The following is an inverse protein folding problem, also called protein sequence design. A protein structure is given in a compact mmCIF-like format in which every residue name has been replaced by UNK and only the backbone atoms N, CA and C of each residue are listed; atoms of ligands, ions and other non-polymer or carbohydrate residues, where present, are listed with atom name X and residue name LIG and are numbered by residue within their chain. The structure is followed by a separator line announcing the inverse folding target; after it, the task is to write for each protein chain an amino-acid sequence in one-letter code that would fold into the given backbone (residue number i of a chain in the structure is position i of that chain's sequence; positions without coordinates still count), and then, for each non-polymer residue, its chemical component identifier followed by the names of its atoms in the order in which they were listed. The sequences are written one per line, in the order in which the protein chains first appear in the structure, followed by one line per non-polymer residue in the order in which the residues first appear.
data_IF_876468848514
#
_entry.id   IF_876468848514
#
_cell.length_a   1.000
_cell.length_b   1.000
_cell.length_c   1.000
_cell.angle_alpha   90.00
_cell.angle_beta   90.00
_cell.angle_gamma   90.00
#
_symmetry.space_group_name_H-M   'P 1'
#
loop_
_entity.id
_entity.type
_entity.pdbx_description
1 polymer ?
#
# COMPACT_ATOMS: atom_id res chain seq x y z
N UNK A 1 -16.50 1.39 -15.56
CA UNK A 1 -15.66 2.47 -16.10
C UNK A 1 -15.60 3.72 -15.51
N UNK A 2 -15.72 4.28 -14.52
CA UNK A 2 -15.14 5.86 -14.02
C UNK A 2 -14.40 5.47 -13.01
N UNK A 3 -13.90 4.34 -12.66
CA UNK A 3 -12.51 3.90 -11.73
C UNK A 3 -11.08 3.33 -12.98
N UNK A 4 -11.72 2.96 -13.49
CA UNK A 4 -10.63 2.27 -14.72
C UNK A 4 -9.68 3.88 -15.70
N UNK A 5 -11.11 4.48 -16.20
CA UNK A 5 -10.56 6.02 -16.61
C UNK A 5 -9.84 6.82 -15.65
N UNK A 6 -10.26 6.56 -14.40
CA UNK A 6 -9.35 7.78 -13.60
C UNK A 6 -8.27 7.08 -13.12
N UNK A 7 -8.11 5.98 -13.19
CA UNK A 7 -6.39 5.62 -12.92
C UNK A 7 -5.61 5.48 -14.19
N UNK A 8 -6.04 5.01 -15.15
CA UNK A 8 -5.42 5.37 -16.68
C UNK A 8 -4.89 6.87 -16.57
N UNK A 9 -5.20 7.88 -16.27
CA UNK A 9 -5.41 9.32 -15.99
C UNK A 9 -4.09 9.76 -15.68
N UNK A 10 -3.96 8.88 -14.75
CA UNK A 10 -2.92 9.20 -13.61
C UNK A 10 -2.27 8.15 -13.04
N UNK A 11 -1.12 7.72 -13.99
CA UNK A 11 -0.06 6.10 -13.81
C UNK A 11 0.12 5.91 -12.30
N UNK A 12 0.40 6.73 -11.74
CA UNK A 12 0.40 6.74 -10.07
C UNK A 12 -0.47 5.96 -9.34
N UNK A 13 -1.06 6.60 -9.42
CA UNK A 13 -2.51 6.04 -8.63
C UNK A 13 -2.99 4.66 -9.42
N UNK A 14 -2.76 4.28 -10.25
CA UNK A 14 -2.66 2.97 -10.64
C UNK A 14 -1.69 1.99 -9.66
N UNK A 15 -0.85 2.36 -10.05
CA UNK A 15 0.56 1.51 -9.16
C UNK A 15 0.50 1.66 -7.96
N UNK A 16 0.22 2.77 -7.06
CA UNK A 16 -0.63 2.93 -5.79
C UNK A 16 -1.64 1.68 -5.66
N UNK A 17 -2.33 1.90 -6.24
CA UNK A 17 -3.88 0.99 -6.09
C UNK A 17 -2.94 -0.53 -5.86
N UNK A 18 -2.50 -0.97 -7.18
CA UNK A 18 -1.76 -2.16 -6.80
C UNK A 18 -0.92 -2.29 -6.01
N UNK A 19 -0.04 -1.99 -5.36
CA UNK A 19 0.36 -1.84 -4.47
C UNK A 19 -0.40 -2.07 -2.96
N UNK A 20 -1.03 -1.12 -2.60
CA UNK A 20 -2.05 -1.89 -1.95
C UNK A 20 -3.29 -2.71 -1.90
N UNK A 21 -3.05 -3.00 -3.53
CA UNK A 21 -3.80 -4.63 -3.26
C UNK A 21 -2.97 -5.72 -2.63
N UNK A 22 -1.42 -6.10 -3.59
CA UNK A 22 -0.75 -6.40 -3.19
C UNK A 22 0.23 -7.17 -1.35
N UNK A 23 -0.33 -5.71 -1.18
CA UNK A 23 0.19 -6.11 0.86
C UNK A 23 -1.15 -6.48 1.14
N UNK A 24 -2.80 -6.14 1.20
CA UNK A 24 -3.74 -6.74 1.64
C UNK A 24 -4.12 -7.90 1.22
N UNK A 25 -3.28 -8.59 -0.10
CA UNK A 25 -3.53 -9.92 -0.41
C UNK A 25 -2.01 -10.42 0.24
N UNK A 26 -0.95 -10.43 0.92
CA UNK A 26 -0.85 -10.85 1.65
C UNK A 26 -0.87 -10.87 3.24
N UNK A 27 -1.75 -9.98 3.81
CA UNK A 27 -2.06 -10.16 5.02
C UNK A 27 -3.44 -11.24 4.84
N UNK A 28 -4.15 -11.27 3.95
CA UNK A 28 -5.22 -12.07 3.61
C UNK A 28 -4.98 -13.60 3.74
N UNK A 29 -3.60 -14.02 2.71
CA UNK A 29 -3.19 -14.88 2.89
C UNK A 29 -2.31 -15.48 4.05
N UNK A 30 -2.05 -14.84 4.83
CA UNK A 30 -1.12 -15.59 6.47
C UNK A 30 -2.37 -15.39 7.44
N UNK A 31 -3.87 -14.69 7.40
CA UNK A 31 -5.21 -14.97 8.06
C UNK A 31 -5.53 -16.06 7.58
N UNK A 32 -5.73 -16.30 6.10
CA UNK A 32 -6.25 -17.71 5.62
C UNK A 32 -5.19 -18.82 6.38
N UNK A 33 -4.10 -19.01 5.77
CA UNK A 33 -2.90 -20.07 6.37
C UNK A 33 -2.66 -20.06 7.99
N UNK A 34 -3.56 -19.06 8.81
CA UNK A 34 -3.58 -19.30 10.34
C UNK A 34 -4.92 -19.98 10.45
N UNK A 35 -6.28 -19.77 9.72
CA UNK A 35 -7.33 -20.46 9.90
C UNK A 35 -6.89 -21.60 9.37
N UNK A 36 -6.42 -22.01 8.65
CA UNK A 36 -6.28 -23.65 8.10
C UNK A 36 -5.62 -24.31 8.99
N UNK A 37 -5.21 -24.15 9.96
CA UNK A 37 -3.94 -24.19 10.61
C UNK A 37 -2.07 -24.61 10.23
N UNK A 38 -2.13 -24.41 9.32
CA UNK A 38 -0.57 -24.30 8.39
C UNK A 38 0.29 -23.70 9.40
N UNK A 39 1.20 -24.67 9.72
CA UNK A 39 2.13 -24.25 10.19
C UNK A 39 3.11 -23.91 9.24
N UNK A 40 3.94 -22.59 8.66
CA UNK A 40 5.08 -22.27 7.94
C UNK A 40 6.26 -23.00 9.06
N UNK A 41 7.35 -23.42 8.46
CA UNK A 41 8.48 -23.92 9.21
C UNK A 41 8.33 -24.81 10.48
N UNK A 42 7.46 -25.11 11.27
CA UNK A 42 7.02 -26.10 12.65
C UNK A 42 6.58 -24.70 13.68
N UNK A 43 6.60 -23.34 13.25
CA UNK A 43 6.25 -22.10 13.81
C UNK A 43 4.49 -22.36 13.26
N UNK A 44 3.11 -21.85 14.70
CA UNK A 44 2.09 -21.77 14.74
C UNK A 44 2.32 -20.46 13.89
N UNK A 45 1.70 -19.80 12.66
CA UNK A 45 1.26 -18.65 11.67
C UNK A 45 0.37 -18.09 13.18
N UNK A 46 0.98 -17.02 13.32
CA UNK A 46 -0.02 -15.93 14.66
C UNK A 46 -0.56 -15.08 13.57
N UNK A 47 -2.23 -15.15 13.54
CA UNK A 47 -2.65 -14.17 13.17
C UNK A 47 -2.20 -12.85 14.20
N UNK A 48 -2.08 -11.93 12.68
CA UNK A 48 -2.22 -10.36 12.86
C UNK A 48 -3.42 -9.95 13.50
N UNK A 49 -3.40 -9.09 14.58
CA UNK A 49 -4.38 -8.39 14.70
C UNK A 49 -5.41 -7.46 14.04
N UNK A 50 -6.54 -7.68 13.41
CA UNK A 50 -7.49 -6.48 12.77
C UNK A 50 -7.04 -5.29 13.20
N UNK A 51 -6.71 -4.60 14.37
CA UNK A 51 -6.30 -3.45 14.69
C UNK A 51 -5.34 -3.14 14.02
N UNK A 52 -3.94 -4.02 14.40
CA UNK A 52 -2.83 -4.06 13.85
C UNK A 52 -3.50 -3.66 11.94
N UNK A 53 -3.84 -4.43 11.46
CA UNK A 53 -4.03 -4.26 10.05
C UNK A 53 -4.41 -3.05 9.83
N UNK A 54 -5.67 -2.30 10.27
CA UNK A 54 -6.42 -1.52 9.76
C UNK A 54 -4.83 0.02 10.41
N UNK A 55 -4.30 -0.35 11.53
CA UNK A 55 -3.38 0.28 11.42
C UNK A 55 -2.25 0.64 10.51
N UNK A 56 -2.04 -0.48 10.48
CA UNK A 56 -1.12 -0.75 9.03
C UNK A 56 -1.32 -0.17 7.50
N UNK A 57 -2.59 -0.34 7.37
CA UNK A 57 -3.11 0.31 6.13
C UNK A 57 -3.37 2.06 6.28
N UNK A 58 -3.79 2.41 7.72
CA UNK A 58 -3.66 4.11 7.90
C UNK A 58 -2.60 5.27 7.67
N UNK A 59 -1.17 4.14 7.90
CA UNK A 59 -0.04 4.49 8.31
C UNK A 59 0.50 4.58 6.56
N UNK A 60 0.23 3.81 5.63
CA UNK A 60 0.81 2.99 4.61
C UNK A 60 0.50 4.32 3.62
N UNK A 61 -1.39 4.51 3.80
CA UNK A 61 -1.84 5.80 3.20
C UNK A 61 -1.24 7.24 3.68
N UNK A 62 -0.99 6.98 4.38
CA UNK A 62 -0.42 8.37 5.09
C UNK A 62 0.70 9.07 4.64
N UNK A 63 1.99 7.80 4.32
CA UNK A 63 3.19 7.77 4.05
C UNK A 63 3.16 7.96 2.37
N UNK A 64 2.45 7.38 1.98
CA UNK A 64 2.23 7.52 0.73
C UNK A 64 1.39 8.91 -0.14
N UNK A 65 0.54 9.77 1.06
CA UNK A 65 0.28 11.36 0.73
C UNK A 65 1.18 12.16 0.64
N UNK A 66 2.12 11.81 2.05
CA UNK A 66 3.40 12.80 2.71
C UNK A 66 4.38 12.26 1.11
N UNK A 67 4.83 10.85 0.93
CA UNK A 67 5.92 11.01 -0.41
C UNK A 67 5.26 11.83 -1.39
N UNK A 68 3.89 11.96 -2.09
CA UNK A 68 3.52 12.37 -2.99
C UNK A 68 3.53 13.52 -2.81
N UNK A 69 3.38 14.36 -1.42
CA UNK A 69 3.24 15.90 -1.35
C UNK A 69 5.10 16.44 -1.49
N UNK A 70 6.13 15.24 -0.71
CA UNK A 70 6.98 16.27 -1.00
C UNK A 70 8.02 15.90 -1.93
N UNK A 71 7.43 14.66 -3.26
CA UNK A 71 7.98 14.50 -4.34
C UNK A 71 7.67 15.31 -5.30
N UNK A 72 6.44 16.39 -5.32
CA UNK A 72 5.94 17.62 -5.70
C UNK A 72 6.71 18.70 -5.45
N UNK A 73 7.40 19.00 -4.41
CA UNK A 73 7.68 20.05 -3.73
C UNK A 73 9.43 19.99 -4.44
N UNK A 74 9.95 19.19 -4.25
CA UNK A 74 11.21 18.59 -5.03
C UNK A 74 11.51 19.04 -6.26
N UNK A 75 10.15 18.54 -7.49
CA UNK A 75 10.07 18.96 -8.65
C UNK A 75 9.92 20.42 -8.93
N UNK A 76 9.29 21.33 -7.93
CA UNK A 76 9.37 22.60 -7.99
C UNK A 76 10.49 23.28 -7.80
N UNK A 77 11.24 22.81 -6.99
CA UNK A 77 12.53 23.68 -6.20
C UNK A 77 13.87 23.26 -7.57
N UNK A 78 13.57 21.76 -8.01
CA UNK A 78 14.28 21.70 -9.15
C UNK A 78 14.28 22.82 -10.35
N UNK A 79 13.14 22.66 -11.14
CA UNK A 79 12.77 23.98 -11.99
C UNK A 79 12.89 25.35 -11.60
N UNK A 80 13.23 25.80 -10.30
CA UNK A 80 13.62 27.13 -10.01
C UNK A 80 14.81 27.47 -9.90
N UNK A 81 15.60 26.67 -9.84
CA UNK A 81 16.75 26.23 -10.19
C UNK A 81 17.77 26.17 -11.25
N UNK A 82 16.79 25.66 -12.52
CA UNK A 82 17.03 25.70 -13.55
C UNK A 82 16.96 26.81 -14.84
N UNK A 83 16.45 27.78 -14.36
CA UNK A 83 15.64 29.22 -14.40
C UNK A 83 16.72 30.43 -14.33
#
# INVERSE_FOLDING_TARGET
DGVSTFLQKNRMYEVLGLFILFVVGIMLLTEGGHLSGMKLFGSEIHAMSKTTFYFVITVLVLTEVVQSRYKRKLLLKQQAQQK
#
